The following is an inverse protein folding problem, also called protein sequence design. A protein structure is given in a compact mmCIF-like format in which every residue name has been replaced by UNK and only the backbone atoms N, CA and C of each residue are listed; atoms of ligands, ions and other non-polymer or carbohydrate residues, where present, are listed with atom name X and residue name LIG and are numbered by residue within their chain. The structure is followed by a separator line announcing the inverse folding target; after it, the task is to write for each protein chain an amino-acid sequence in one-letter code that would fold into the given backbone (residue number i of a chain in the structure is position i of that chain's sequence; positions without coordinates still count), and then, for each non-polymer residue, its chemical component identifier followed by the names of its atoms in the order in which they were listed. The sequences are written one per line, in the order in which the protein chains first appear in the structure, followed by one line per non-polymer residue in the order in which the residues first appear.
data_IF_379691545511
#
_entry.id   IF_379691545511
#
_cell.length_a   1.000
_cell.length_b   1.000
_cell.length_c   1.000
_cell.angle_alpha   90.00
_cell.angle_beta   90.00
_cell.angle_gamma   90.00
#
_symmetry.space_group_name_H-M   'P 1'
#
loop_
_entity.id
_entity.type
_entity.pdbx_description
1 polymer ?
#
# COMPACT_ATOMS: atom_id res chain seq x y z
N UNK A 1 -3.27 21.25 -7.76
CA UNK A 1 -3.68 19.89 -7.86
C UNK A 1 -4.81 19.62 -7.38
N UNK A 2 -5.64 19.11 -7.94
CA UNK A 2 -7.02 19.04 -7.10
C UNK A 2 -7.26 17.42 -6.71
N UNK A 3 -7.31 16.99 -5.84
CA UNK A 3 -7.51 15.33 -5.47
C UNK A 3 -8.71 14.76 -4.42
N UNK A 4 -9.27 13.60 -4.94
CA UNK A 4 -10.13 13.40 -4.60
C UNK A 4 -9.94 11.65 -3.54
N UNK A 5 -10.39 11.63 -2.11
CA UNK A 5 -10.09 10.45 -1.34
C UNK A 5 -11.53 9.88 -1.47
N UNK A 6 -11.30 8.76 -2.19
CA UNK A 6 -12.45 7.96 -1.97
C UNK A 6 -12.60 6.94 -1.02
N UNK A 7 -13.80 6.81 0.05
CA UNK A 7 -13.67 5.91 1.11
C UNK A 7 -13.26 6.78 2.60
N UNK A 8 -13.43 8.19 2.19
CA UNK A 8 -12.90 9.29 3.23
C UNK A 8 -13.28 8.85 4.73
N UNK A 9 -14.56 8.92 5.13
CA UNK A 9 -14.78 8.06 6.19
C UNK A 9 -13.88 7.28 6.23
N UNK A 10 -13.88 6.21 6.22
CA UNK A 10 -13.17 4.87 6.54
C UNK A 10 -11.95 5.26 7.40
N UNK A 11 -11.37 4.20 8.23
CA UNK A 11 -10.29 4.71 8.92
C UNK A 11 -8.89 5.07 8.84
N UNK A 12 -8.28 4.83 7.56
CA UNK A 12 -7.26 4.77 6.45
C UNK A 12 -7.77 6.20 5.67
N UNK A 13 -8.45 6.59 5.30
CA UNK A 13 -9.10 7.36 4.22
C UNK A 13 -9.25 8.51 5.24
N UNK A 14 -9.65 8.71 6.27
CA UNK A 14 -9.76 9.83 7.29
C UNK A 14 -8.16 9.88 7.56
N UNK A 15 -7.28 9.10 7.82
CA UNK A 15 -5.78 9.13 8.25
C UNK A 15 -4.91 10.07 6.80
N UNK A 16 -5.60 9.32 5.33
CA UNK A 16 -4.22 10.00 4.88
C UNK A 16 -5.07 11.61 4.26
N UNK A 17 -6.35 11.94 4.56
CA UNK A 17 -6.86 13.55 4.75
C UNK A 17 -6.15 14.14 5.63
N UNK A 18 -6.15 13.86 6.67
CA UNK A 18 -5.53 14.67 7.71
C UNK A 18 -4.16 14.83 7.44
N UNK A 19 -3.20 13.49 7.32
CA UNK A 19 -1.69 13.72 6.76
C UNK A 19 -1.34 14.42 6.00
N UNK A 20 -2.56 14.55 4.73
CA UNK A 20 -2.35 15.77 3.72
C UNK A 20 -2.38 16.47 3.96
N UNK A 21 -3.57 17.45 4.68
CA UNK A 21 -3.32 18.52 5.21
C UNK A 21 -2.45 18.90 5.93
N UNK A 22 -2.21 17.75 7.32
CA UNK A 22 -1.06 18.66 8.20
C UNK A 22 0.36 18.64 7.78
N UNK A 23 0.74 18.09 6.26
CA UNK A 23 2.11 18.02 5.86
C UNK A 23 1.85 19.25 4.32
N UNK A 24 0.64 20.17 4.85
CA UNK A 24 0.55 21.33 3.59
C UNK A 24 0.89 20.45 2.10
N UNK A 25 0.39 19.28 2.11
CA UNK A 25 0.68 18.93 0.80
C UNK A 25 0.51 19.50 -0.55
N UNK A 26 -1.02 19.89 -0.02
CA UNK A 26 -2.19 21.02 -1.20
C UNK A 26 -1.98 22.52 -0.51
N UNK A 27 -1.70 23.19 -1.80
CA UNK A 27 -1.53 24.90 -1.34
C UNK A 27 -3.36 24.91 -1.44
N UNK A 28 -3.48 26.26 -0.52
CA UNK A 28 -4.24 26.06 -0.11
C UNK A 28 -6.09 26.70 -1.45
N UNK A 29 -5.36 27.56 -1.99
CA UNK A 29 -6.55 26.97 -3.66
C UNK A 29 -6.42 25.96 -4.24
N UNK A 30 -5.70 25.04 -3.88
CA UNK A 30 -6.00 23.48 -4.18
C UNK A 30 -7.60 23.10 -3.79
N UNK A 31 -8.09 21.98 -4.51
CA UNK A 31 -9.56 21.06 -4.13
C UNK A 31 -9.17 20.14 -3.47
N UNK A 32 -9.85 19.72 -2.25
CA UNK A 32 -9.74 18.26 -1.98
C UNK A 32 -10.84 18.02 -1.58
N UNK A 33 -11.83 16.39 -2.14
CA UNK A 33 -12.53 16.13 -2.18
C UNK A 33 -12.65 14.98 -1.02
N UNK A 34 -13.72 14.93 -0.36
CA UNK A 34 -13.87 14.09 0.49
C UNK A 34 -15.26 13.18 -0.12
N UNK A 35 -14.64 11.69 -1.01
CA UNK A 35 -15.48 10.90 -1.57
C UNK A 35 -16.28 9.95 -0.27
N UNK A 36 -17.29 9.85 0.06
CA UNK A 36 -18.18 8.54 0.85
C UNK A 36 -19.37 7.89 0.28
N UNK A 37 -19.75 7.12 0.24
CA UNK A 37 -21.12 6.00 0.04
C UNK A 37 -22.54 7.05 0.37
N UNK A 38 -23.15 7.22 -0.94
CA UNK A 38 -24.18 7.38 -1.10
C UNK A 38 -25.17 6.89 0.10
N UNK A 39 -25.68 7.86 0.86
CA UNK A 39 -26.98 7.12 1.77
C UNK A 39 -26.41 6.84 3.28
N UNK A 40 -26.73 6.98 4.71
CA UNK A 40 -26.69 6.42 5.57
C UNK A 40 -25.74 7.58 6.42
N UNK A 41 -25.14 6.60 7.27
CA UNK A 41 -23.96 7.11 8.62
C UNK A 41 -22.59 7.97 7.79
N UNK A 42 -21.73 7.16 6.62
CA UNK A 42 -21.41 7.94 6.23
C UNK A 42 -20.76 9.17 5.70
N UNK A 43 -22.29 9.60 5.01
CA UNK A 43 -22.44 10.65 4.31
C UNK A 43 -22.56 11.42 5.21
N UNK A 44 -23.19 11.34 6.14
CA UNK A 44 -23.22 12.21 7.92
C UNK A 44 -21.93 12.53 7.86
N UNK A 45 -21.11 11.23 8.38
CA UNK A 45 -19.92 11.48 8.97
C UNK A 45 -18.34 11.78 8.12
N UNK A 46 -18.67 12.81 6.46
CA UNK A 46 -18.09 13.44 6.17
C UNK A 46 -18.13 15.38 6.54
N UNK A 47 -19.44 15.12 6.79
CA UNK A 47 -19.53 16.62 7.54
C UNK A 47 -18.35 16.92 8.49
N UNK A 48 -18.77 15.96 9.87
CA UNK A 48 -17.88 15.88 10.90
C UNK A 48 -16.18 16.08 10.69
N UNK A 49 -15.85 15.12 9.10
CA UNK A 49 -14.71 15.51 9.24
C UNK A 49 -14.35 15.92 8.69
N UNK A 50 -14.52 17.25 7.75
CA UNK A 50 -14.96 18.00 7.19
C UNK A 50 -14.45 19.58 8.22
N UNK A 51 -15.71 19.69 9.35
CA UNK A 51 -15.28 20.52 10.26
C UNK A 51 -14.33 20.16 11.36
N UNK A 52 -13.61 18.69 11.68
CA UNK A 52 -12.30 18.66 12.42
C UNK A 52 -11.43 18.93 11.52
N UNK A 53 -11.52 18.30 10.87
CA UNK A 53 -10.07 19.09 10.10
C UNK A 53 -9.70 20.79 9.15
N UNK A 54 -10.75 21.55 9.11
CA UNK A 54 -11.06 22.81 9.19
C UNK A 54 -10.70 23.41 10.47
N UNK A 55 -11.14 22.77 11.77
CA UNK A 55 -10.94 23.37 13.15
C UNK A 55 -9.48 22.99 13.65
N UNK A 56 -8.80 21.95 12.89
CA UNK A 56 -7.14 21.75 13.69
C UNK A 56 -6.19 22.57 12.91
N UNK A 57 -6.52 23.01 11.33
CA UNK A 57 -5.90 23.41 10.39
C UNK A 57 -6.06 24.44 9.31
N UNK A 58 -7.61 25.26 10.10
CA UNK A 58 -7.99 26.32 8.84
C UNK A 58 -6.87 26.97 8.44
N UNK A 59 -5.73 27.40 9.05
CA UNK A 59 -4.39 28.50 8.81
C UNK A 59 -3.82 28.08 7.30
N UNK A 60 -3.94 26.39 6.85
CA UNK A 60 -3.09 25.72 5.97
C UNK A 60 -4.15 24.97 5.02
N UNK A 61 -5.64 24.43 5.56
CA UNK A 61 -6.66 23.66 5.09
C UNK A 61 -6.56 24.27 3.04
N UNK A 62 -6.54 23.20 2.55
CA UNK A 62 -6.84 23.47 1.04
C UNK A 62 -9.24 23.69 1.35
N UNK A 63 -9.31 24.18 0.20
CA UNK A 63 -11.01 24.21 0.01
C UNK A 63 -11.28 22.48 -0.21
N UNK A 64 -12.42 22.39 0.86
CA UNK A 64 -12.61 20.76 1.23
C UNK A 64 -14.12 20.84 0.86
N UNK A 65 -14.50 20.10 -0.34
CA UNK A 65 -15.35 19.72 -0.88
C UNK A 65 -15.68 18.36 -0.21
N UNK A 66 -17.19 17.97 -0.09
CA UNK A 66 -17.91 16.73 0.08
C UNK A 66 -19.11 16.12 -1.06
N UNK A 67 -18.72 14.50 -1.69
CA UNK A 67 -19.41 14.01 -2.35
C UNK A 67 -19.29 12.91 -2.35
N UNK A 68 -20.50 11.86 -2.75
CA UNK A 68 -20.70 10.84 -2.82
C UNK A 68 -20.36 9.49 -4.36
N UNK A 69 -19.89 10.59 -5.35
CA UNK A 69 -19.19 10.45 -6.67
C UNK A 69 -18.04 10.66 -6.93
N UNK A 70 -16.59 10.45 -7.28
CA UNK A 70 -15.83 10.71 -8.03
C UNK A 70 -15.91 11.37 -9.59
N UNK A 71 -16.70 10.89 -10.04
CA UNK A 71 -16.67 11.20 -11.44
C UNK A 71 -17.04 12.74 -11.41
N UNK A 72 -17.83 13.48 -10.39
CA UNK A 72 -18.13 14.87 -10.55
C UNK A 72 -16.87 15.92 -9.88
N UNK A 73 -16.23 15.46 -9.09
CA UNK A 73 -14.89 16.45 -8.62
C UNK A 73 -13.86 16.42 -9.94
N UNK A 74 -13.66 16.38 -10.75
CA UNK A 74 -12.53 17.16 -11.48
C UNK A 74 -11.03 16.65 -11.07
N UNK A 75 -10.89 15.71 -9.79
CA UNK A 75 -10.14 15.40 -9.46
C UNK A 75 -8.75 15.44 -10.58
N UNK A 76 -7.38 15.94 -10.46
CA UNK A 76 -6.04 15.53 -11.02
C UNK A 76 -5.57 14.09 -10.84
N UNK A 77 -5.49 13.57 -8.99
CA UNK A 77 -5.29 12.45 -8.45
C UNK A 77 -6.53 11.96 -7.65
N UNK A 78 -6.75 10.77 -8.15
CA UNK A 78 -7.70 9.63 -7.03
C UNK A 78 -7.04 9.05 -6.37
N UNK A 79 -7.34 9.03 -4.90
CA UNK A 79 -6.94 8.11 -4.06
C UNK A 79 -7.57 7.32 -3.73
N UNK A 80 -7.79 5.90 -4.06
CA UNK A 80 -8.76 4.74 -3.59
C UNK A 80 -8.79 3.90 -2.30
N UNK A 81 -9.62 4.71 -1.40
CA UNK A 81 -9.39 3.93 0.02
C UNK A 81 -10.35 3.04 0.20
N UNK A 82 -11.31 2.83 -0.61
CA UNK A 82 -12.63 2.31 -0.28
C UNK A 82 -12.49 0.98 -0.77
N UNK A 83 -13.07 0.09 0.13
CA UNK A 83 -12.78 -1.52 0.33
C UNK A 83 -13.70 -1.99 2.25
N UNK A 84 -14.08 -3.00 2.02
CA UNK A 84 -14.19 -3.52 2.94
C UNK A 84 -12.84 -4.21 3.86
N UNK A 85 -12.88 -4.56 5.09
CA UNK A 85 -11.49 -4.74 5.59
C UNK A 85 -11.48 -6.14 6.08
N UNK A 86 -10.89 -7.20 5.95
CA UNK A 86 -10.14 -8.43 6.98
C UNK A 86 -10.62 -7.96 8.60
N UNK A 87 -11.54 -8.48 9.26
CA UNK A 87 -11.10 -8.32 10.54
C UNK A 87 -11.10 -9.87 10.91
N UNK A 88 -11.55 -9.86 12.71
CA UNK A 88 -11.30 -11.11 13.67
C UNK A 88 -13.10 -11.97 13.69
N UNK A 89 -13.99 -10.75 12.56
CA UNK A 89 -15.05 -11.56 12.95
C UNK A 89 -15.39 -11.93 11.11
N UNK A 90 -14.28 -11.42 10.08
CA UNK A 90 -14.53 -12.32 8.74
C UNK A 90 -14.67 -13.86 8.89
N UNK A 91 -16.06 -14.25 8.48
CA UNK A 91 -16.12 -15.13 8.22
C UNK A 91 -15.59 -16.18 7.16
N UNK A 92 -16.25 -15.29 5.56
CA UNK A 92 -16.59 -15.44 4.53
C UNK A 92 -15.32 -14.54 3.49
N UNK A 93 -14.00 -15.39 3.45
CA UNK A 93 -12.87 -13.75 2.52
C UNK A 93 -13.63 -14.04 1.08
N UNK A 94 -14.11 -14.81 0.74
CA UNK A 94 -14.48 -15.08 -0.85
C UNK A 94 -15.89 -14.01 -1.26
N UNK A 95 -16.70 -13.97 0.06
CA UNK A 95 -17.47 -12.53 -0.01
C UNK A 95 -17.31 -11.63 -0.02
N UNK A 96 -15.82 -11.51 0.72
CA UNK A 96 -15.49 -9.96 1.01
C UNK A 96 -14.65 -9.59 -0.20
N UNK A 97 -14.19 -10.39 -1.01
CA UNK A 97 -12.99 -10.14 -1.88
C UNK A 97 -14.26 -10.07 -3.38
N UNK A 98 -15.00 -10.35 -3.43
CA UNK A 98 -16.51 -10.29 -4.72
C UNK A 98 -16.81 -8.99 -4.13
N UNK A 99 -16.86 -8.34 -2.42
CA UNK A 99 -17.50 -7.33 -2.33
C UNK A 99 -16.76 -5.98 -2.73
N UNK A 100 -15.30 -6.26 -2.33
CA UNK A 100 -14.04 -4.97 -3.16
C UNK A 100 -14.37 -5.29 -4.35
N UNK A 101 -14.75 -6.58 -4.98
CA UNK A 101 -14.25 -6.38 -6.44
C UNK A 101 -15.27 -4.92 -7.09
N UNK A 102 -16.85 -5.27 -7.05
CA UNK A 102 -17.90 -4.73 -6.84
C UNK A 102 -17.69 -3.39 -6.76
N UNK A 103 -16.73 -2.70 -5.62
CA UNK A 103 -16.46 -1.44 -5.28
C UNK A 103 -15.85 -0.89 -6.03
N UNK A 104 -15.07 -1.47 -6.77
CA UNK A 104 -13.40 -1.37 -7.62
C UNK A 104 -14.10 -0.99 -8.80
N UNK A 105 -15.31 -1.64 -9.32
CA UNK A 105 -15.82 -1.12 -11.07
C UNK A 105 -16.49 -0.62 -11.01
N UNK A 106 -17.64 -0.49 -9.49
CA UNK A 106 -18.01 0.83 -9.38
C UNK A 106 -17.54 2.25 -9.51
N UNK A 107 -17.04 2.27 -8.77
CA UNK A 107 -15.66 3.41 -8.48
C UNK A 107 -14.91 3.61 -9.53
N UNK A 108 -14.41 2.67 -10.53
CA UNK A 108 -13.63 2.22 -12.02
C UNK A 108 -14.75 3.28 -12.54
N UNK A 109 -15.91 2.74 -13.03
CA UNK A 109 -16.81 3.20 -13.83
C UNK A 109 -17.15 5.07 -13.58
N UNK A 110 -17.19 5.31 -12.51
CA UNK A 110 -17.49 6.87 -12.17
C UNK A 110 -15.80 7.62 -12.46
N UNK A 111 -14.89 7.08 -12.37
CA UNK A 111 -13.74 7.36 -12.51
C UNK A 111 -13.36 7.22 -14.67
N UNK A 112 -13.79 6.66 -14.78
CA UNK A 112 -13.82 6.48 -16.16
C UNK A 112 -14.99 7.76 -16.69
N UNK A 113 -16.16 8.34 -16.14
CA UNK A 113 -16.47 9.64 -16.77
C UNK A 113 -15.89 10.80 -16.94
N UNK A 114 -15.03 10.65 -15.88
CA UNK A 114 -14.26 11.93 -15.16
C UNK A 114 -13.42 12.51 -16.90
N UNK A 115 -13.87 14.29 -16.84
CA UNK A 115 -13.10 14.42 -18.11
C UNK A 115 -11.40 15.14 -17.72
N UNK A 116 -10.62 14.39 -18.02
CA UNK A 116 -8.88 15.02 -18.07
C UNK A 116 -8.32 13.90 -17.78
N UNK A 117 -6.19 14.06 -18.06
CA UNK A 117 -5.78 12.81 -17.26
C UNK A 117 -5.77 12.61 -15.91
N UNK A 118 -7.02 11.63 -15.37
CA UNK A 118 -6.77 11.44 -13.93
C UNK A 118 -5.45 10.23 -13.93
N UNK A 119 -4.75 10.69 -12.58
CA UNK A 119 -3.93 9.52 -11.86
C UNK A 119 -4.44 9.05 -10.92
N UNK A 120 -4.67 7.61 -10.62
CA UNK A 120 -5.30 6.57 -9.78
C UNK A 120 -4.14 6.04 -8.46
N UNK A 121 -4.19 6.53 -7.78
CA UNK A 121 -3.60 5.56 -6.46
C UNK A 121 -4.09 5.10 -5.33
N UNK A 122 -4.38 3.71 -5.56
CA UNK A 122 -4.92 2.50 -4.97
C UNK A 122 -4.26 2.16 -4.06
N UNK A 123 -4.90 1.59 -2.74
CA UNK A 123 -4.34 1.06 -1.73
C UNK A 123 -5.35 0.08 -1.03
N UNK A 124 -6.20 0.24 -1.59
CA UNK A 124 -7.71 -0.68 -1.48
C UNK A 124 -7.16 -2.07 -1.76
N UNK A 125 -7.48 -3.31 -0.90
CA UNK A 125 -7.10 -4.25 -1.16
C UNK A 125 -8.14 -5.58 -1.30
N UNK A 126 -8.23 -6.40 -2.10
CA UNK A 126 -6.77 -6.78 -2.81
C UNK A 126 -5.96 -5.92 -3.64
N UNK A 127 -4.84 -5.03 -3.66
CA UNK A 127 -4.40 -3.76 -4.81
C UNK A 127 -4.09 -3.98 -6.26
N UNK A 128 -3.75 -5.96 -6.05
CA UNK A 128 -3.75 -5.74 -7.50
C UNK A 128 -4.80 -6.23 -8.40
N UNK A 129 -5.75 -6.51 -7.88
CA UNK A 129 -7.39 -6.80 -8.31
C UNK A 129 -7.65 -5.16 -8.47
N UNK A 130 -7.88 -3.97 -7.85
CA UNK A 130 -8.11 -3.04 -7.65
C UNK A 130 -7.55 -2.31 -8.56
N UNK A 131 -6.36 -2.62 -9.01
CA UNK A 131 -5.43 -2.07 -10.72
C UNK A 131 -5.90 -2.65 -11.48
N UNK A 132 -6.09 -3.74 -11.79
CA UNK A 132 -6.42 -4.39 -12.82
C UNK A 132 -8.25 -3.62 -13.03
N UNK A 133 -8.71 -3.65 -12.41
CA UNK A 133 -10.11 -3.13 -12.63
C UNK A 133 -9.93 -1.55 -12.99
N UNK A 134 -9.22 -0.78 -12.54
CA UNK A 134 -9.31 0.58 -12.97
C UNK A 134 -8.32 0.87 -14.56
N UNK A 135 -7.64 -0.63 -14.88
CA UNK A 135 -6.86 -0.12 -16.06
C UNK A 135 -7.48 0.06 -17.07
N UNK A 136 -9.05 -0.38 -17.56
CA UNK A 136 -10.02 -0.81 -18.27
C UNK A 136 -10.64 1.10 -18.85
N UNK A 137 -9.63 1.91 -17.91
CA UNK A 137 -10.65 3.35 -17.79
C UNK A 137 -9.12 4.08 -17.79
N UNK A 138 -8.14 3.84 -17.29
CA UNK A 138 -7.14 4.29 -16.71
C UNK A 138 -5.92 4.09 -17.23
N UNK A 139 -5.09 4.81 -18.26
CA UNK A 139 -4.07 4.49 -18.83
C UNK A 139 -2.82 4.17 -17.86
N UNK A 140 -2.09 2.78 -17.93
CA UNK A 140 -1.72 2.07 -17.19
C UNK A 140 -0.36 2.97 -16.29
N UNK A 141 -0.03 3.89 -17.13
CA UNK A 141 1.01 4.83 -16.65
C UNK A 141 0.60 5.76 -15.49
N UNK A 142 -0.53 5.89 -15.54
CA UNK A 142 -1.50 6.98 -14.28
C UNK A 142 -1.80 6.19 -13.15
N UNK A 143 -1.77 4.68 -13.26
CA UNK A 143 -2.26 4.03 -12.32
C UNK A 143 -1.14 3.04 -11.68
N UNK A 144 -1.31 3.61 -10.22
CA UNK A 144 -0.10 3.15 -9.24
C UNK A 144 -0.79 2.77 -7.68
N UNK A 145 -0.76 1.40 -7.42
CA UNK A 145 -0.91 0.77 -5.93
C UNK A 145 0.21 0.99 -5.09
N UNK A 146 -0.17 1.29 -4.49
CA UNK A 146 1.05 1.91 -3.13
C UNK A 146 1.20 1.10 -2.00
N UNK A 147 1.09 -0.08 -2.12
CA UNK A 147 0.85 -1.26 -1.55
C UNK A 147 2.20 -1.55 -0.82
N UNK A 148 3.16 -1.63 -1.93
CA UNK A 148 4.75 -2.11 -2.05
C UNK A 148 6.06 -1.02 -1.64
N UNK A 149 4.91 -0.07 -1.32
CA UNK A 149 5.71 1.49 -0.91
C UNK A 149 5.60 1.27 0.71
N UNK A 150 4.71 0.89 1.15
CA UNK A 150 4.12 0.75 2.54
C UNK A 150 5.23 -0.59 3.32
N UNK A 151 4.98 -1.69 2.23
CA UNK A 151 5.55 -3.31 2.74
C UNK A 151 6.89 -2.88 2.74
N UNK A 152 7.69 -2.19 1.66
CA UNK A 152 9.12 -1.27 1.56
C UNK A 152 9.31 -0.42 3.03
N UNK A 153 8.58 0.32 3.50
CA UNK A 153 8.75 1.20 4.43
C UNK A 153 8.89 0.14 5.57
N UNK A 154 7.88 -0.67 5.94
CA UNK A 154 8.17 -1.53 6.94
C UNK A 154 9.12 -2.85 7.22
N UNK A 155 9.73 -3.18 5.83
CA UNK A 155 11.08 -3.65 5.83
C UNK A 155 11.77 -2.90 6.13
N UNK A 156 12.13 -1.60 5.69
CA UNK A 156 13.41 -1.05 5.68
C UNK A 156 13.38 -0.42 7.54
N UNK A 157 12.21 -0.91 7.95
CA UNK A 157 11.87 -0.44 9.67
C UNK A 157 12.62 -1.38 10.14
N UNK A 158 12.58 -2.68 10.16
CA UNK A 158 12.94 -4.15 10.59
C UNK A 158 14.07 -4.38 10.35
N UNK A 159 15.01 -4.28 9.04
CA UNK A 159 16.51 -4.15 8.57
C UNK A 159 16.73 -2.90 9.63
N UNK A 160 16.50 -1.79 10.06
CA UNK A 160 17.05 -0.62 10.49
C UNK A 160 17.22 -1.00 11.98
N UNK A 161 16.22 -1.76 12.38
CA UNK A 161 16.17 -2.39 13.91
C UNK A 161 17.58 -3.53 14.02
N UNK A 162 16.93 -4.03 13.47
CA UNK A 162 18.10 -5.26 13.48
C UNK A 162 19.97 -4.32 13.09
N UNK A 163 20.00 -3.49 12.54
CA UNK A 163 21.22 -2.90 12.13
C UNK A 163 21.80 -1.31 13.28
N UNK A 164 20.84 -1.19 14.32
CA UNK A 164 20.85 -0.36 15.14
C UNK A 164 21.21 1.02 14.82
N UNK A 165 19.98 1.28 13.47
CA UNK A 165 20.39 2.77 12.73
C UNK A 165 18.52 3.14 12.57
N UNK A 166 18.71 4.80 11.83
CA UNK A 166 17.30 4.52 11.93
C UNK A 166 17.07 4.61 10.55
N UNK A 167 15.52 4.52 10.60
CA UNK A 167 15.26 4.17 9.19
C UNK A 167 15.17 4.80 7.33
N UNK A 168 15.82 6.00 7.67
CA UNK A 168 16.41 6.35 6.46
C UNK A 168 17.33 6.21 5.90
N UNK A 169 18.60 5.73 7.02
CA UNK A 169 19.83 5.13 6.95
C UNK A 169 19.54 3.96 5.92
N UNK A 170 18.68 2.84 5.76
CA UNK A 170 18.52 1.93 5.39
C UNK A 170 17.58 1.82 3.78
N UNK A 171 18.33 1.74 2.84
CA UNK A 171 17.39 1.35 1.43
C UNK A 171 17.08 -0.33 1.23
N UNK A 172 15.53 -0.55 1.05
CA UNK A 172 15.65 -1.90 1.16
C UNK A 172 13.82 -1.84 0.65
N UNK A 173 13.66 -3.03 -0.37
CA UNK A 173 12.45 -3.24 -1.05
C UNK A 173 11.54 -4.59 -0.48
N UNK A 174 10.45 -4.24 -0.88
CA UNK A 174 9.84 -5.59 -0.90
C UNK A 174 8.69 -4.97 -2.50
N UNK A 175 9.09 -6.13 -3.38
CA UNK A 175 7.60 -6.29 -4.46
C UNK A 175 6.91 -7.65 -4.46
N UNK A 176 6.79 -7.94 -5.60
CA UNK A 176 5.45 -8.68 -5.79
C UNK A 176 4.29 -8.94 -5.31
N UNK A 177 3.55 -9.79 -4.99
CA UNK A 177 2.16 -9.52 -4.52
C UNK A 177 1.72 -8.66 -3.08
N UNK A 178 1.05 -7.54 -2.73
CA UNK A 178 0.99 -7.43 -2.08
C UNK A 178 0.03 -8.42 -0.55
N UNK A 179 0.85 -9.33 0.03
CA UNK A 179 0.12 -10.41 0.40
C UNK A 179 0.63 -11.55 1.03
N UNK A 180 0.41 -12.95 1.04
CA UNK A 180 1.54 -13.65 0.76
C UNK A 180 2.63 -14.11 -0.04
N UNK A 181 2.17 -13.55 -1.08
CA UNK A 181 3.82 -13.75 -2.10
C UNK A 181 4.15 -12.09 -2.36
N UNK A 182 4.84 -11.80 -1.13
CA UNK A 182 5.77 -10.49 -0.98
C UNK A 182 7.21 -11.23 -0.94
N UNK A 183 8.14 -10.64 -2.06
CA UNK A 183 9.49 -10.62 -2.29
C UNK A 183 10.43 -9.58 -1.75
N UNK A 184 10.90 -10.05 -0.72
CA UNK A 184 12.07 -8.70 -0.14
C UNK A 184 13.21 -9.02 -0.85
N UNK A 185 13.44 -7.84 -1.78
CA UNK A 185 15.12 -7.30 -2.81
C UNK A 185 15.90 -7.58 -1.41
N UNK A 186 16.84 -8.63 -1.43
CA UNK A 186 17.76 -8.65 -0.55
C UNK A 186 18.84 -8.35 -1.21
N UNK A 187 19.19 -8.40 -2.28
CA UNK A 187 20.49 -8.15 -3.18
C UNK A 187 20.46 -6.19 -3.51
N UNK A 188 19.17 -6.08 -3.18
CA UNK A 188 19.52 -4.13 -3.40
C UNK A 188 19.38 -3.81 -2.08
N UNK A 189 19.62 -4.29 -0.59
CA UNK A 189 19.88 -3.58 0.23
C UNK A 189 20.77 -2.71 0.34
N UNK A 190 21.12 -1.55 0.96
CA UNK A 190 22.25 -1.08 1.37
C UNK A 190 21.69 0.21 2.47
N UNK A 191 22.62 0.14 3.64
CA UNK A 191 22.92 0.93 4.57
C UNK A 191 23.73 2.34 4.99
N UNK A 192 24.03 3.07 5.02
CA UNK A 192 24.83 4.41 4.97
C UNK A 192 25.25 4.26 6.62
N UNK A 193 26.39 4.32 6.47
CA UNK A 193 27.39 4.85 7.56
C UNK A 193 27.25 3.10 8.89
N UNK A 194 27.16 2.20 8.06
CA UNK A 194 27.03 0.66 8.20
C UNK A 194 27.94 -0.20 7.38
N UNK A 195 28.93 -1.22 8.04
CA UNK A 195 30.00 -1.79 7.45
C UNK A 195 29.35 -2.95 6.58
N UNK A 196 30.09 -3.31 5.30
CA UNK A 196 29.21 -3.95 4.35
C UNK A 196 29.39 -5.82 5.37
N UNK A 197 30.67 -6.10 6.16
CA UNK A 197 30.34 -7.17 6.94
C UNK A 197 28.80 -7.34 7.50
N UNK A 198 28.84 -6.09 8.61
CA UNK A 198 27.16 -5.90 9.91
C UNK A 198 26.01 -6.53 8.59
N UNK A 199 26.19 -5.51 7.52
CA UNK A 199 24.90 -6.12 6.85
C UNK A 199 24.89 -6.83 6.02
N UNK A 200 25.85 -7.78 5.52
CA UNK A 200 26.08 -9.32 5.44
C UNK A 200 25.53 -10.17 6.34
N UNK A 201 26.21 -10.06 7.77
CA UNK A 201 26.00 -11.24 8.74
C UNK A 201 24.77 -10.64 9.05
N UNK A 202 23.84 -9.75 8.52
CA UNK A 202 22.42 -8.94 9.17
C UNK A 202 21.47 -9.99 8.04
N UNK A 203 21.60 -9.95 6.37
CA UNK A 203 21.19 -10.70 5.44
C UNK A 203 21.62 -11.87 5.89
N UNK A 204 22.75 -12.61 5.90
CA UNK A 204 23.10 -13.85 5.87
C UNK A 204 22.10 -14.86 7.34
N UNK A 205 22.09 -14.12 8.34
CA UNK A 205 21.60 -14.70 9.39
C UNK A 205 20.08 -14.70 8.96
N UNK A 206 19.18 -13.56 8.86
CA UNK A 206 18.10 -13.55 8.14
C UNK A 206 17.45 -14.56 7.06
N UNK A 207 18.75 -14.96 6.39
CA UNK A 207 18.15 -16.15 4.95
C UNK A 207 18.86 -17.39 6.05
N UNK A 208 19.37 -17.85 6.38
CA UNK A 208 20.07 -19.40 7.08
C UNK A 208 18.66 -20.37 7.06
N UNK A 209 19.32 -21.05 6.30
CA UNK A 209 18.42 -22.46 6.00
C UNK A 209 17.09 -22.06 5.36
N UNK A 210 17.11 -21.04 5.03
CA UNK A 210 15.64 -20.41 4.38
C UNK A 210 15.84 -20.55 2.61
N UNK A 211 14.94 -20.65 1.88
CA UNK A 211 14.35 -20.25 0.89
C UNK A 211 13.69 -19.32 0.49
N UNK A 212 13.76 -18.06 -0.36
CA UNK A 212 12.71 -17.32 -0.79
C UNK A 212 11.53 -17.69 -1.32
N UNK A 213 11.80 -19.24 -2.35
CA UNK A 213 10.53 -19.79 -3.06
C UNK A 213 9.53 -19.56 -2.05
N UNK A 214 9.66 -20.40 -0.87
CA UNK A 214 9.36 -20.64 0.75
C UNK A 214 8.43 -19.55 1.27
N UNK A 215 8.80 -18.67 0.95
CA UNK A 215 8.19 -17.31 1.94
C UNK A 215 6.80 -17.10 1.95
N UNK A 216 5.80 -17.51 0.90
CA UNK A 216 4.86 -17.40 0.11
C UNK A 216 3.66 -18.79 1.48
N UNK A 217 5.12 -19.47 2.13
CA UNK A 217 4.45 -20.90 3.23
C UNK A 217 4.60 -19.77 4.50
N UNK A 218 5.44 -19.60 4.90
CA UNK A 218 5.60 -18.90 5.96
C UNK A 218 5.11 -17.79 6.66
N UNK A 219 4.56 -16.82 5.76
CA UNK A 219 4.02 -15.60 5.93
C UNK A 219 2.48 -15.95 6.78
N UNK A 220 1.99 -17.05 5.88
CA UNK A 220 0.90 -17.87 6.33
C UNK A 220 0.95 -18.49 7.76
N UNK A 221 1.93 -18.94 8.17
CA UNK A 221 2.24 -20.01 9.28
C UNK A 221 2.40 -19.08 10.40
N UNK A 222 3.29 -18.27 10.16
CA UNK A 222 3.65 -17.43 11.56
C UNK A 222 2.16 -16.54 11.60
N UNK A 223 1.86 -15.99 10.91
CA UNK A 223 0.33 -15.29 11.22
C UNK A 223 -0.61 -16.04 11.57
N UNK A 224 -0.78 -17.65 11.24
CA UNK A 224 -1.58 -18.37 11.84
C UNK A 224 -0.80 -18.84 13.31
N UNK A 225 -0.04 -18.84 14.02
CA UNK A 225 0.28 -19.00 15.14
C UNK A 225 0.69 -17.72 16.25
N UNK A 226 0.65 -16.26 15.04
CA UNK A 226 0.59 -15.43 15.93
C UNK A 226 -0.89 -15.08 16.58
N UNK A 227 -1.86 -15.31 15.80
CA UNK A 227 -3.35 -15.46 15.83
C UNK A 227 -3.72 -16.15 16.94
N UNK A 228 -3.15 -17.31 17.23
CA UNK A 228 -3.41 -18.49 18.46
C UNK A 228 -3.18 -17.99 19.54
N UNK A 229 -2.08 -17.39 19.87
CA UNK A 229 -1.48 -16.68 20.73
C UNK A 229 -2.53 -15.49 20.96
N UNK A 230 -3.10 -14.84 20.43
CA UNK A 230 -3.78 -13.62 20.46
C UNK A 230 -5.33 -14.08 20.64
N UNK A 231 -5.76 -15.16 20.35
CA UNK A 231 -6.97 -16.15 20.89
C UNK A 231 -6.82 -16.42 22.21
N UNK A 232 -5.81 -16.89 22.65
CA UNK A 232 -5.48 -17.59 23.67
C UNK A 232 -5.15 -16.48 24.65
N UNK A 233 -5.69 -15.06 24.45
CA UNK A 233 -5.38 -14.08 25.25
C UNK A 233 -4.00 -13.74 25.39
N UNK A 234 -3.20 -14.31 25.07
CA UNK A 234 -1.28 -14.06 25.28
C UNK A 234 -1.00 -13.09 24.16
N UNK A 235 -2.05 -11.24 24.06
CA UNK A 235 -1.28 -10.60 23.26
C UNK A 235 0.89 -10.29 22.99
N UNK A 236 0.59 -10.40 24.39
CA UNK A 236 2.10 -9.89 24.77
C UNK A 236 3.36 -11.00 24.11
N UNK A 237 3.10 -12.19 24.03
CA UNK A 237 3.52 -13.31 23.88
C UNK A 237 3.38 -13.61 21.90
N UNK A 238 2.67 -13.41 21.67
CA UNK A 238 2.03 -12.80 20.24
C UNK A 238 3.39 -11.95 19.82
N UNK A 239 3.24 -10.24 20.50
CA UNK A 239 4.33 -9.74 19.60
C UNK A 239 5.76 -9.97 19.79
N UNK A 240 6.15 -10.55 21.37
CA UNK A 240 7.42 -10.98 21.50
C UNK A 240 7.58 -11.97 20.27
N UNK A 241 6.94 -13.35 19.93
CA UNK A 241 6.90 -14.53 18.97
C UNK A 241 6.96 -13.65 17.69
N UNK A 242 6.24 -12.57 17.07
CA UNK A 242 6.63 -12.00 15.56
C UNK A 242 8.31 -11.32 15.58
N UNK A 243 8.37 -10.47 17.05
CA UNK A 243 9.63 -10.33 17.00
C UNK A 243 10.69 -10.69 17.00
N UNK A 244 10.69 -12.19 17.84
CA UNK A 244 11.62 -13.19 17.33
C UNK A 244 11.68 -13.78 15.50
N UNK A 245 10.69 -12.74 14.72
CA UNK A 245 11.36 -13.48 13.34
C UNK A 245 12.07 -12.94 12.62
N UNK A 246 12.56 -13.46 11.47
CA UNK A 246 13.85 -12.39 10.44
C UNK A 246 13.03 -11.17 10.01
N UNK A 247 13.25 -10.19 9.58
CA UNK A 247 13.00 -8.90 9.24
C UNK A 247 11.97 -8.59 7.80
N UNK A 248 12.30 -9.83 6.93
CA UNK A 248 10.76 -10.17 6.11
C UNK A 248 9.81 -10.69 6.81
N UNK A 249 9.67 -11.56 7.68
CA UNK A 249 8.74 -12.01 7.88
C UNK A 249 7.62 -11.15 9.11
N UNK A 250 8.64 -10.60 9.70
CA UNK A 250 8.66 -9.29 10.63
C UNK A 250 7.16 -8.16 9.72
N UNK A 251 8.16 -7.60 8.52
CA UNK A 251 7.74 -6.69 7.73
C UNK A 251 6.08 -7.37 7.22
N UNK A 252 6.12 -8.16 7.37
CA UNK A 252 4.34 -8.97 5.96
C UNK A 252 3.64 -9.39 7.42
N UNK A 253 3.90 -9.83 8.66
CA UNK A 253 3.27 -10.67 9.61
C UNK A 253 2.89 -9.21 10.55
N UNK A 254 3.45 -8.63 11.14
CA UNK A 254 3.28 -7.27 12.41
C UNK A 254 1.82 -6.70 11.67
N UNK A 255 1.92 -6.35 10.43
CA UNK A 255 0.40 -5.79 9.98
C UNK A 255 -0.84 -6.26 10.80
N UNK A 256 -0.77 -7.52 10.44
CA UNK A 256 -1.57 -8.48 10.92
C UNK A 256 -2.21 -8.53 12.43
N UNK A 257 -0.88 -8.35 13.10
CA UNK A 257 -0.93 -8.00 14.46
C UNK A 257 -1.48 -7.40 15.26
N UNK A 258 -1.62 -5.76 14.51
CA UNK A 258 -2.35 -4.63 14.50
C UNK A 258 -4.21 -4.49 14.03
N UNK A 259 -4.40 -5.83 13.33
CA UNK A 259 -5.58 -6.07 12.98
C UNK A 259 -6.52 -7.16 13.74
N UNK A 260 -5.84 -8.02 14.35
CA UNK A 260 -6.48 -8.86 15.03
C UNK A 260 -6.01 -8.58 16.63
N UNK A 261 -5.57 -7.46 17.18
CA UNK A 261 -5.60 -6.25 18.65
C UNK A 261 -6.32 -5.32 18.59
N UNK A 262 -6.73 -4.85 17.37
CA UNK A 262 -7.48 -3.28 17.54
C UNK A 262 -8.72 -3.57 16.86
N UNK A 263 -9.08 -4.57 16.00
CA UNK A 263 -10.02 -4.58 15.33
C UNK A 263 -10.38 -3.55 14.26
N UNK A 264 -9.55 -3.13 13.59
CA UNK A 264 -8.89 -1.87 12.66
C UNK A 264 -8.15 -2.53 11.76
N UNK A 265 -7.81 -2.02 10.33
CA UNK A 265 -7.25 -1.79 9.83
C UNK A 265 -6.02 -0.90 10.04
N UNK A 266 -4.58 -0.82 9.52
CA UNK A 266 -3.38 -0.06 9.71
C UNK A 266 -3.23 1.11 9.45
N UNK A 267 -4.06 2.12 10.11
CA UNK A 267 -4.32 3.36 9.59
C UNK A 267 -3.01 4.31 9.26
N UNK A 268 -2.30 4.20 10.02
CA UNK A 268 -1.33 5.41 10.37
C UNK A 268 -0.24 5.16 9.14
N UNK A 269 0.15 3.34 9.37
CA UNK A 269 0.94 3.45 8.27
C UNK A 269 0.38 3.39 6.78
N UNK A 270 -0.38 2.44 6.56
CA UNK A 270 -1.24 3.07 5.34
C UNK A 270 -0.89 4.35 4.76
N UNK A 271 -2.06 4.85 5.55
CA UNK A 271 -1.78 6.60 5.04
C UNK A 271 -0.17 7.16 4.64
N UNK A 272 0.19 6.85 5.61
CA UNK A 272 1.77 7.39 5.30
C UNK A 272 2.46 6.83 4.55
N UNK A 273 2.35 5.94 3.55
CA UNK A 273 2.74 5.62 2.48
C UNK A 273 1.73 6.13 1.45
N UNK A 274 0.79 6.09 1.26
CA UNK A 274 -0.32 7.02 0.64
C UNK A 274 0.29 8.27 0.09
N UNK A 275 0.27 8.84 1.01
CA UNK A 275 0.71 10.19 1.28
C UNK A 275 2.00 10.84 0.91
N UNK A 276 2.90 9.54 1.16
CA UNK A 276 3.87 9.94 0.22
C UNK A 276 4.14 9.51 -1.08
N UNK A 277 3.88 8.74 -1.41
CA UNK A 277 3.01 8.61 -3.15
C UNK A 277 2.09 9.31 -3.79
N UNK A 278 1.57 10.01 -3.26
CA UNK A 278 0.69 11.20 -3.34
C UNK A 278 1.76 12.60 -3.77
N UNK A 279 2.94 12.55 -2.66
CA UNK A 279 3.31 13.49 -2.29
C UNK A 279 4.73 13.77 -3.60
N UNK A 280 5.01 12.54 -3.86
CA UNK A 280 5.80 12.55 -4.94
C UNK A 280 5.13 12.75 -6.29
N UNK A 281 3.94 12.81 -6.84
CA UNK A 281 2.94 13.30 -7.61
C UNK A 281 2.79 14.69 -7.65
N UNK A 282 2.60 15.23 -6.59
CA UNK A 282 2.53 16.77 -6.35
C UNK A 282 3.54 17.75 -6.51
N UNK A 283 4.67 17.26 -5.97
CA UNK A 283 6.08 18.12 -5.74
C UNK A 283 6.91 18.03 -6.73
N UNK A 284 6.20 17.78 -8.14
CA UNK A 284 6.99 17.95 -9.21
C UNK A 284 8.55 16.71 -9.32
N UNK A 285 8.92 15.69 -8.03
CA UNK A 285 10.59 15.63 -8.46
C UNK A 285 10.03 14.02 -8.58
N UNK A 286 10.73 13.99 -9.53
CA UNK A 286 10.97 11.99 -10.01
C UNK A 286 11.57 11.08 -8.80
N UNK A 287 11.01 10.04 -8.68
CA UNK A 287 10.75 9.49 -7.22
C UNK A 287 11.19 7.65 -8.06
N UNK A 288 11.94 7.08 -7.30
CA UNK A 288 12.10 5.86 -7.90
C UNK A 288 11.54 5.33 -6.56
N UNK A 289 10.48 4.12 -6.70
CA UNK A 289 9.27 3.97 -5.66
C UNK A 289 8.94 2.21 -6.23
N UNK A 290 8.84 1.79 -5.44
CA UNK A 290 8.73 0.30 -5.44
C UNK A 290 6.78 0.31 -5.43
N UNK A 291 6.20 0.10 -6.48
CA UNK A 291 4.70 -0.09 -6.65
C UNK A 291 4.04 -1.02 -7.30
N UNK A 292 2.95 -1.41 -6.97
CA UNK A 292 2.07 -2.11 -8.06
C UNK A 292 1.37 -0.70 -9.74
N UNK A 293 1.88 -2.02 -10.21
CA UNK A 293 1.97 -1.21 -12.19
C UNK A 293 1.21 -2.43 -13.02
N UNK A 294 0.84 -1.78 -13.50
CA UNK A 294 0.21 -2.91 -15.10
C UNK A 294 1.28 -2.97 -15.77
N UNK A 295 2.16 -4.21 -16.08
CA UNK A 295 2.95 -4.09 -16.60
C UNK A 295 2.47 -5.14 -18.59
N UNK A 296 3.08 -4.77 -19.29
CA UNK A 296 3.36 -5.19 -20.24
C UNK A 296 4.68 -5.64 -21.74
N UNK A 297 5.25 -6.21 -20.25
CA UNK A 297 6.52 -6.90 -20.53
C UNK A 297 8.18 -6.25 -20.50
N UNK A 298 7.88 -5.15 -20.34
CA UNK A 298 9.03 -4.33 -20.17
C UNK A 298 10.05 -4.90 -18.45
N UNK A 299 9.49 -5.61 -18.13
CA UNK A 299 10.32 -6.37 -16.67
C UNK A 299 10.20 -7.66 -16.66
N UNK A 300 11.39 -8.49 -16.69
CA UNK A 300 11.35 -10.11 -17.36
C UNK A 300 10.25 -10.39 -18.34
N UNK A 301 9.63 -10.33 -19.04
CA UNK A 301 8.74 -10.26 -20.21
C UNK A 301 7.57 -10.21 -19.27
N UNK A 302 7.27 -9.82 -17.72
CA UNK A 302 6.39 -10.34 -17.49
C UNK A 302 5.05 -9.28 -17.42
N UNK A 303 3.77 -9.64 -17.27
CA UNK A 303 2.38 -9.04 -17.67
C UNK A 303 1.53 -8.40 -16.91
N UNK A 304 0.61 -7.37 -16.83
CA UNK A 304 -0.44 -7.54 -16.20
C UNK A 304 0.17 -7.10 -14.59
N UNK A 305 -0.67 -7.05 -13.52
CA UNK A 305 -0.10 -6.48 -12.02
C UNK A 305 1.17 -7.30 -11.48
N UNK A 306 2.08 -6.29 -11.18
CA UNK A 306 2.64 -6.89 -9.99
C UNK A 306 4.03 -5.69 -9.41
N UNK A 307 3.93 -5.52 -7.89
CA UNK A 307 4.83 -4.57 -7.72
C UNK A 307 6.73 -5.12 -8.66
N UNK A 308 6.98 -3.56 -8.61
CA UNK A 308 7.93 -3.13 -9.63
C UNK A 308 8.56 -1.66 -8.94
N UNK A 309 10.39 -2.14 -9.37
CA UNK A 309 9.89 -0.49 -9.18
C UNK A 309 10.79 0.14 -10.20
N UNK A 310 9.46 1.31 -10.13
CA UNK A 310 9.59 2.61 -10.81
C UNK A 310 9.60 3.78 -10.58
N UNK A 311 9.94 4.29 -11.32
CA UNK A 311 10.12 6.04 -12.04
C UNK A 311 9.17 6.62 -12.14
N UNK A 312 8.11 7.14 -10.62
CA UNK A 312 7.40 8.23 -10.43
C UNK A 312 7.27 9.78 -11.05
N UNK A 313 6.62 10.62 -11.28
CA UNK A 313 6.97 12.03 -12.00
C UNK A 313 5.47 12.18 -11.44
N UNK A 314 4.99 13.70 -11.89
CA UNK A 314 3.80 14.34 -11.92
C UNK A 314 2.41 13.72 -12.68
N UNK A 315 2.70 13.24 -13.81
CA UNK A 315 1.97 12.51 -15.25
C UNK A 315 2.15 11.13 -14.88
N UNK A 316 2.46 10.63 -13.36
CA UNK A 316 2.56 9.02 -13.37
C UNK A 316 4.11 8.68 -13.32
N UNK A 317 3.92 7.16 -13.66
CA UNK A 317 4.65 6.46 -13.91
C UNK A 317 5.82 6.24 -14.99
N UNK A 318 6.57 6.23 -15.52
CA UNK A 318 7.06 6.01 -16.44
C UNK A 318 7.87 4.89 -16.97
N UNK A 319 9.13 4.20 -16.26
CA UNK A 319 9.49 3.06 -16.26
C UNK A 319 9.58 2.54 -15.27
N UNK A 320 9.63 1.24 -15.21
CA UNK A 320 10.74 0.20 -14.31
C UNK A 320 12.05 0.88 -14.08
N UNK A 321 12.34 0.99 -13.14
CA UNK A 321 13.98 0.83 -12.32
C UNK A 321 14.78 -0.39 -12.87
N UNK A 322 15.92 -0.41 -13.46
CA UNK A 322 16.67 -1.65 -13.83
C UNK A 322 17.88 -1.33 -12.32
N UNK A 323 17.19 -2.51 -11.64
CA UNK A 323 18.03 -3.41 -10.54
C UNK A 323 18.56 -4.66 -10.69
N UNK A 324 19.79 -4.72 -10.08
CA UNK A 324 20.63 -6.15 -10.27
C UNK A 324 19.27 -7.23 -9.21
N UNK A 325 19.15 -7.84 -9.39
CA UNK A 325 17.49 -9.19 -9.18
C UNK A 325 18.71 -10.41 -8.78
N UNK A 326 18.53 -10.99 -7.66
CA UNK A 326 19.19 -12.15 -7.53
C UNK A 326 18.48 -13.31 -8.43
N UNK A 327 18.55 -14.47 -9.07
CA UNK A 327 17.67 -15.46 -9.51
C UNK A 327 16.92 -15.78 -8.46
N UNK A 328 17.11 -16.19 -7.46
CA UNK A 328 16.21 -16.69 -6.52
C UNK A 328 14.85 -15.79 -6.01
N UNK A 329 15.29 -13.90 -6.24
CA UNK A 329 14.37 -13.54 -6.20
C UNK A 329 13.59 -12.87 -7.26
N UNK A 330 14.33 -13.37 -8.57
CA UNK A 330 13.73 -13.70 -9.78
C UNK A 330 12.50 -14.53 -9.95
N UNK A 331 13.01 -15.66 -9.61
CA UNK A 331 12.17 -16.85 -9.28
C UNK A 331 10.76 -16.19 -8.78
N UNK A 332 10.99 -16.07 -7.63
CA UNK A 332 9.85 -15.86 -6.28
C UNK A 332 9.30 -14.04 -7.05
N UNK A 333 9.67 -13.48 -7.97
CA UNK A 333 8.92 -12.44 -8.51
C UNK A 333 7.47 -13.71 -9.35
N UNK A 334 8.50 -14.61 -10.47
CA UNK A 334 7.08 -15.24 -11.21
C UNK A 334 6.46 -15.79 -10.62
N UNK A 335 6.84 -16.30 -9.40
CA UNK A 335 6.01 -17.06 -8.48
C UNK A 335 4.79 -16.60 -8.04
N UNK A 336 5.00 -15.02 -7.55
CA UNK A 336 4.22 -13.74 -7.20
C UNK A 336 3.19 -13.54 -8.37
N UNK A 337 3.60 -13.82 -9.35
CA UNK A 337 3.16 -13.08 -10.89
C UNK A 337 2.16 -14.08 -10.80
N UNK A 338 2.46 -15.65 -11.40
CA UNK A 338 1.53 -16.59 -11.07
C UNK A 338 0.11 -16.54 -10.35
N UNK A 339 0.79 -16.48 -9.06
CA UNK A 339 -0.51 -16.43 -7.88
C UNK A 339 -1.51 -15.40 -8.05
N UNK A 340 -0.72 -13.66 -8.71
CA UNK A 340 -1.50 -13.07 -8.70
C UNK A 340 -2.26 -13.15 -10.26
N UNK A 341 -2.13 -13.52 -11.08
CA UNK A 341 -3.14 -13.87 -12.66
C UNK A 341 -3.68 -15.53 -11.85
N UNK A 342 -3.42 -16.17 -11.23
CA UNK A 342 -4.74 -17.14 -11.35
C UNK A 342 -5.52 -16.53 -9.85
N UNK A 343 -5.63 -15.37 -9.26
CA UNK A 343 -6.45 -15.22 -8.25
C UNK A 343 -7.07 -13.90 -8.96
N UNK A 344 -6.78 -13.33 -10.62
CA UNK A 344 -7.55 -12.63 -10.95
C UNK A 344 -8.38 -13.19 -12.13
N UNK A 345 -8.45 -14.42 -12.27
CA UNK A 345 -9.03 -15.48 -13.10
C UNK A 345 -10.41 -15.77 -12.19
N UNK A 346 -10.57 -15.79 -11.42
CA UNK A 346 -11.57 -16.43 -9.63
C UNK A 346 -12.56 -14.97 -9.61
#
# INVERSE_FOLDING_TARGET
MNIAIVGATGSCGRQVAAQMVERSLLSEDANLHLVGHAGGAHESELWGLRADLYDAFADAAPTIHLGTDVGDTGADVVVMMAGATVTRETTDRAALAATNHRIFDDVATSVGRMTGDVTVVVQSNPVELAVQSFASVVPRHRLIGAAAWSDSLRFRREIAADLGVRRPMVSAQMWGQHGDHLVPIWSGIHARGVSEQKLADIIGRAREGRSLADLSSEIPEVRSRALELVNAHDVHGAFEFIQGQPPDIRAAVKPFFTHFTAGRTTELATAHAVVDVVGFLVHGEQAAIPAQVILDGEFDDLRGPLAVPVLLSPVGWSQTVSTEVADDERAALRQAHQAIESNLQT
#
